data_IF_840735670214
#
_entry.id   IF_840735670214
#
_cell.length_a   1.000
_cell.length_b   1.000
_cell.length_c   1.000
_cell.angle_alpha   90.00
_cell.angle_beta   90.00
_cell.angle_gamma   90.00
#
_symmetry.space_group_name_H-M   'P 1'
#
loop_
_entity.id
_entity.type
_entity.pdbx_description
1 polymer ?
#
# COMPACT_ATOMS: atom_id res chain seq x y z
N UNK A 1 -8.76 10.21 20.07
CA UNK A 1 -8.57 8.79 19.72
C UNK A 1 -8.09 8.68 18.10
N UNK A 2 -7.08 9.74 17.84
CA UNK A 2 -6.51 10.15 16.44
C UNK A 2 -5.12 10.28 16.62
N UNK A 3 -4.66 10.43 17.79
CA UNK A 3 -3.04 10.52 17.47
C UNK A 3 -2.87 9.29 17.47
N UNK A 4 -2.81 7.95 17.86
CA UNK A 4 -2.64 6.92 18.01
C UNK A 4 -2.52 6.08 16.65
N UNK A 5 -3.67 6.66 15.88
CA UNK A 5 -4.12 6.17 14.49
C UNK A 5 -3.03 6.71 13.49
N UNK A 6 -2.55 7.89 13.80
CA UNK A 6 -1.09 8.56 12.61
C UNK A 6 0.20 7.61 12.99
N UNK A 7 -0.04 7.51 14.36
CA UNK A 7 1.88 6.46 14.78
C UNK A 7 1.64 5.34 13.87
N UNK A 8 0.82 4.42 13.86
CA UNK A 8 0.58 3.07 13.30
C UNK A 8 1.11 2.83 11.81
N UNK A 9 0.48 3.84 10.96
CA UNK A 9 0.58 4.18 9.68
C UNK A 9 1.59 4.47 9.25
N UNK A 10 2.64 5.40 10.15
CA UNK A 10 3.77 5.96 10.03
C UNK A 10 4.60 4.83 10.15
N UNK A 11 4.89 3.92 11.40
CA UNK A 11 5.48 3.37 11.48
C UNK A 11 5.43 1.96 10.29
N UNK A 12 4.32 1.79 9.71
CA UNK A 12 4.20 1.05 8.50
C UNK A 12 4.76 1.25 7.09
N UNK A 13 4.45 2.79 7.33
CA UNK A 13 5.13 3.74 5.60
C UNK A 13 6.71 3.50 6.05
N UNK A 14 7.25 3.95 7.42
CA UNK A 14 8.73 3.62 7.64
C UNK A 14 8.67 2.20 7.17
N UNK A 15 8.68 1.24 7.23
CA UNK A 15 8.70 0.05 6.93
C UNK A 15 8.90 -0.39 5.33
N UNK A 16 7.62 0.58 4.79
CA UNK A 16 7.38 0.41 2.99
C UNK A 16 8.33 1.27 2.47
N UNK A 17 9.36 2.59 3.29
CA UNK A 17 10.15 3.36 2.48
C UNK A 17 11.66 2.86 3.35
N UNK A 18 11.94 1.76 3.76
CA UNK A 18 13.02 2.22 4.19
C UNK A 18 14.31 1.81 3.68
N UNK A 19 14.11 0.99 2.51
CA UNK A 19 14.91 1.33 1.21
C UNK A 19 15.35 2.36 0.29
N UNK A 20 14.04 3.51 0.42
CA UNK A 20 13.45 4.38 -0.41
C UNK A 20 13.90 5.60 0.04
N UNK A 21 14.73 6.89 -1.31
CA UNK A 21 15.00 8.02 -0.41
C UNK A 21 13.42 9.20 -0.63
N UNK A 22 12.17 8.52 -0.01
CA UNK A 22 10.77 9.00 -0.32
C UNK A 22 10.37 8.98 1.47
N UNK A 23 10.15 10.22 2.07
CA UNK A 23 9.73 10.27 3.17
C UNK A 23 8.63 9.66 3.82
N UNK A 24 8.17 9.15 4.88
CA UNK A 24 7.01 7.94 4.96
C UNK A 24 5.59 8.76 5.28
N UNK A 25 5.91 10.24 5.44
CA UNK A 25 4.72 11.40 5.32
C UNK A 25 4.18 11.57 4.03
N UNK A 26 5.18 11.56 2.82
CA UNK A 26 4.82 11.45 1.55
C UNK A 26 4.26 9.97 0.90
N UNK A 27 5.12 9.36 1.21
CA UNK A 27 4.64 8.17 1.26
C UNK A 27 3.11 7.69 1.12
N UNK A 28 2.33 7.96 2.64
CA UNK A 28 1.30 7.62 3.15
C UNK A 28 0.15 8.87 2.48
N UNK A 29 0.76 10.00 1.97
CA UNK A 29 0.03 11.37 0.83
C UNK A 29 0.02 10.19 -0.34
N UNK A 30 1.06 9.88 -1.16
CA UNK A 30 0.71 9.25 -2.47
C UNK A 30 -0.11 8.28 -2.07
N UNK A 31 -0.09 7.21 -1.39
CA UNK A 31 -1.24 5.96 -1.10
C UNK A 31 -2.34 6.25 -0.85
N UNK A 32 -2.83 7.83 -0.45
CA UNK A 32 -4.07 8.08 -0.20
C UNK A 32 -4.53 9.08 -1.20
N UNK A 33 -3.70 8.97 -2.28
CA UNK A 33 -3.93 9.55 -3.45
C UNK A 33 -4.02 11.40 -3.44
N UNK A 34 -3.56 11.83 -2.08
CA UNK A 34 -3.71 13.32 -1.67
C UNK A 34 -1.95 13.78 -2.55
N UNK A 35 -1.42 12.80 -2.79
CA UNK A 35 0.04 13.74 -3.40
C UNK A 35 0.29 12.44 -5.21
N UNK A 36 0.32 13.41 -5.81
CA UNK A 36 0.71 12.36 -7.21
C UNK A 36 1.83 13.20 -7.73
N UNK A 37 2.44 12.10 -8.01
CA UNK A 37 4.15 11.97 -8.41
C UNK A 37 4.10 11.15 -9.85
N UNK A 38 5.11 11.02 -10.89
CA UNK A 38 5.48 10.41 -11.61
C UNK A 38 6.18 9.48 -11.26
N UNK A 39 7.41 9.43 -9.84
CA UNK A 39 7.83 8.24 -9.46
C UNK A 39 7.93 8.72 -7.83
N UNK A 40 7.56 8.16 -7.01
CA UNK A 40 7.34 6.34 -6.91
C UNK A 40 5.34 6.72 -7.26
N UNK A 41 4.92 6.00 -8.33
CA UNK A 41 3.64 5.87 -8.54
C UNK A 41 2.88 5.13 -7.15
N UNK A 42 1.60 6.40 -7.39
CA UNK A 42 0.70 5.22 -6.51
C UNK A 42 0.42 3.52 -6.68
N UNK A 43 0.11 3.17 -7.62
CA UNK A 43 0.25 1.37 -7.45
C UNK A 43 1.62 0.72 -7.15
N UNK A 44 3.08 1.46 -7.55
CA UNK A 44 4.12 1.57 -6.94
C UNK A 44 4.55 1.37 -5.06
N UNK A 45 3.64 1.98 -4.83
CA UNK A 45 3.61 2.47 -2.79
C UNK A 45 2.31 1.30 -2.25
N UNK A 46 1.36 1.33 -3.34
CA UNK A 46 0.33 -0.09 -2.67
C UNK A 46 1.07 -1.10 -3.02
N UNK A 47 2.05 -1.85 -3.98
CA UNK A 47 2.78 -2.96 -3.59
C UNK A 47 3.59 -3.14 -2.63
N UNK A 48 4.67 -1.67 -2.18
CA UNK A 48 5.29 -1.48 -1.08
C UNK A 48 4.56 -1.90 -0.05
N UNK A 49 3.46 -1.48 0.29
CA UNK A 49 2.75 -1.60 1.50
C UNK A 49 2.09 -3.25 1.69
N UNK A 50 1.74 -3.57 1.20
CA UNK A 50 1.09 -5.19 0.98
C UNK A 50 2.28 -6.20 1.12
N UNK A 51 3.69 -5.77 0.79
CA UNK A 51 4.87 -6.65 1.17
C UNK A 51 5.38 -6.12 2.68
N UNK A 52 4.69 -4.77 3.32
CA UNK A 52 5.60 -4.65 4.38
C UNK A 52 4.73 -4.69 5.92
N UNK A 53 3.94 -4.65 5.42
CA UNK A 53 2.02 -4.93 5.93
C UNK A 53 1.21 -6.16 6.23
N UNK A 54 0.90 -6.36 7.13
CA UNK A 54 -0.60 -7.36 6.97
C UNK A 54 -1.89 -6.77 6.28
N UNK A 55 -2.70 -7.79 5.84
CA UNK A 55 -3.36 -7.48 4.99
C UNK A 55 -4.66 -6.65 5.99
N UNK A 56 -4.60 -6.77 6.81
CA UNK A 56 -5.79 -5.82 8.14
C UNK A 56 -4.91 -5.27 7.99
N UNK A 57 -3.58 -4.68 8.38
CA UNK A 57 -3.13 -3.26 8.22
C UNK A 57 -3.02 -2.47 7.25
N UNK A 58 -3.09 -2.92 5.51
CA UNK A 58 -3.42 -2.30 4.45
C UNK A 58 -4.49 -1.75 4.59
N UNK A 59 -5.86 -2.61 4.75
CA UNK A 59 -7.03 -2.34 4.61
C UNK A 59 -7.90 -1.54 5.57
N UNK A 60 -6.67 -0.68 6.61
CA UNK A 60 -6.94 0.35 7.40
C UNK A 60 -6.64 1.43 6.87
N UNK A 61 -5.39 1.74 5.78
CA UNK A 61 -5.05 2.24 4.69
C UNK A 61 -6.13 2.61 3.77
N UNK A 62 -6.32 1.97 3.38
CA UNK A 62 -6.83 1.67 1.58
C UNK A 62 -8.32 0.96 2.05
N UNK A 63 -9.03 1.54 1.59
CA UNK A 63 -10.03 -0.20 1.27
C UNK A 63 -10.12 -0.72 0.31
N UNK A 64 -10.17 -1.88 0.38
CA UNK A 64 -10.30 -3.38 -0.76
C UNK A 64 -10.47 -2.97 -2.02
N UNK A 65 -11.35 -1.95 -2.21
CA UNK A 65 -12.23 -1.41 -3.65
C UNK A 65 -11.09 -0.66 -4.65
N UNK A 66 -10.50 0.27 -3.51
CA UNK A 66 -9.13 1.10 -4.17
C UNK A 66 -7.93 0.01 -4.17
N UNK A 67 -7.87 -0.87 -3.18
CA UNK A 67 -6.64 -1.72 -3.63
C UNK A 67 -6.93 -2.64 -4.47
N UNK A 68 -7.99 -3.49 -4.91
CA UNK A 68 -8.08 -3.84 -6.29
C UNK A 68 -8.39 -3.16 -7.58
N UNK A 69 -8.71 -1.84 -7.42
CA UNK A 69 -8.98 -1.30 -9.19
C UNK A 69 -7.17 -0.78 -9.36
N UNK A 70 -6.44 -0.64 -8.04
CA UNK A 70 -4.97 -0.52 -7.97
C UNK A 70 -3.91 -1.89 -8.37
N UNK A 71 -4.63 -2.86 -8.18
CA UNK A 71 -4.11 -4.37 -8.52
C UNK A 71 -3.57 -4.78 -9.81
N UNK A 72 -4.20 -4.29 -10.83
CA UNK A 72 -3.49 -4.68 -12.46
C UNK A 72 -2.31 -4.08 -12.97
N UNK A 73 -1.79 -2.76 -12.30
CA UNK A 73 -0.46 -2.52 -11.89
C UNK A 73 0.45 -2.28 -10.93
N UNK A 74 -0.54 -2.84 -9.57
CA UNK A 74 0.26 -2.88 -8.82
C UNK A 74 1.26 -4.64 -8.50
N UNK A 75 0.20 -5.34 -9.37
CA UNK A 75 1.02 -6.51 -9.52
C UNK A 75 2.15 -7.01 -9.78
N UNK A 76 2.83 -5.88 -10.69
CA UNK A 76 3.96 -5.65 -11.41
C UNK A 76 5.40 -5.16 -10.80
N UNK A 77 5.17 -5.14 -9.68
CA UNK A 77 6.29 -4.41 -8.25
C UNK A 77 6.36 -5.65 -6.99
N UNK A 78 4.72 -6.27 -6.62
CA UNK A 78 4.86 -7.07 -5.96
C UNK A 78 5.66 -8.44 -5.56
N UNK A 79 7.22 -8.68 -5.80
CA UNK A 79 8.23 -9.86 -5.45
C UNK A 79 7.71 -11.19 -4.78
N UNK A 80 6.46 -10.58 -4.06
CA UNK A 80 6.21 -12.41 -3.03
C UNK A 80 5.24 -12.61 -3.99
N UNK A 81 5.66 -14.39 -4.38
CA UNK A 81 4.48 -14.82 -4.66
C UNK A 81 2.84 -15.26 -4.25
N UNK A 82 3.02 -16.00 -2.98
CA UNK A 82 2.38 -15.43 -2.08
C UNK A 82 1.55 -14.65 -2.20
N UNK A 83 1.82 -13.55 -2.04
CA UNK A 83 1.08 -12.11 -2.14
C UNK A 83 0.20 -12.01 -3.41
N UNK A 84 0.69 -12.51 -4.66
CA UNK A 84 0.30 -12.25 -5.79
C UNK A 84 -1.10 -12.93 -5.77
N UNK A 85 -0.64 -14.51 -4.94
CA UNK A 85 -1.88 -15.27 -5.25
C UNK A 85 -2.88 -14.77 -4.14
N UNK A 86 -2.70 -14.38 -3.09
CA UNK A 86 -3.92 -13.60 -2.12
C UNK A 86 -4.34 -12.49 -2.54
N UNK A 87 -3.44 -11.82 -3.25
CA UNK A 87 -4.03 -10.71 -4.12
C UNK A 87 -5.33 -11.13 -4.87
N UNK A 88 -4.87 -12.18 -6.13
CA UNK A 88 -5.86 -12.50 -7.17
C UNK A 88 -7.11 -13.13 -6.49
N UNK A 89 -6.74 -14.02 -5.36
CA UNK A 89 -7.64 -14.11 -4.61
C UNK A 89 -8.85 -13.34 -3.93
N UNK A 90 -8.16 -11.94 -2.84
CA UNK A 90 -8.81 -10.99 -2.85
C UNK A 90 -9.75 -10.35 -3.82
N UNK A 91 -9.18 -10.23 -4.64
CA UNK A 91 -9.88 -8.88 -6.11
C UNK A 91 -10.64 -9.70 -6.96
N UNK A 92 -10.56 -11.33 -6.82
CA UNK A 92 -12.05 -12.12 -7.63
C UNK A 92 -13.20 -11.87 -6.54
N UNK A 93 -12.59 -11.94 -5.25
CA UNK A 93 -14.28 -12.01 -4.39
C UNK A 93 -14.46 -10.81 -3.80
N UNK A 94 -13.96 -9.46 -3.92
CA UNK A 94 -14.14 -8.26 -3.29
C UNK A 94 -14.72 -7.23 -4.65
N UNK A 95 -14.79 -7.84 -5.32
CA UNK A 95 -15.20 -6.92 -6.52
C UNK A 95 -16.95 -7.61 -7.43
#
# INVERSE_FOLDING_TARGET
MMESKLSIDLILAKRAVWDMALEPEDFLKIVRGELSVDWPSRPFCVARLLESASWYDVVRILSPQEICSMWPEAKHFVRSKSIKLGMEYACRVLH
#
